data_IF_460531083684
#
_entry.id   IF_460531083684
#
_cell.length_a   1.000
_cell.length_b   1.000
_cell.length_c   1.000
_cell.angle_alpha   90.00
_cell.angle_beta   90.00
_cell.angle_gamma   90.00
#
_symmetry.space_group_name_H-M   'P 1'
#
loop_
_entity.id
_entity.type
_entity.pdbx_description
1 polymer ?
#
# COMPACT_ATOMS: atom_id res chain seq x y z
N UNK A 1 -18.53 9.11 -23.75
CA UNK A 1 -18.49 8.29 -24.49
C UNK A 1 -16.86 8.48 -23.68
N UNK A 2 -16.21 7.91 -23.65
CA UNK A 2 -14.80 7.33 -23.44
C UNK A 2 -14.02 7.38 -24.52
N UNK A 3 -13.36 7.92 -24.92
CA UNK A 3 -11.86 7.75 -25.95
C UNK A 3 -11.39 6.70 -25.31
N UNK A 4 -11.14 6.01 -26.32
CA UNK A 4 -10.82 4.95 -26.56
C UNK A 4 -9.10 5.21 -26.84
N UNK A 5 -8.35 5.74 -25.89
CA UNK A 5 -7.30 5.95 -25.69
C UNK A 5 -6.29 4.76 -25.74
N UNK A 6 -5.85 4.46 -27.29
CA UNK A 6 -4.88 3.50 -27.69
C UNK A 6 -3.76 3.37 -26.59
N UNK A 7 -3.08 2.83 -25.78
CA UNK A 7 -2.22 2.83 -25.07
C UNK A 7 -1.02 2.26 -25.57
N UNK A 8 0.02 2.91 -26.39
CA UNK A 8 0.98 2.30 -26.75
C UNK A 8 1.95 1.08 -25.86
N UNK A 9 2.89 0.52 -26.92
CA UNK A 9 3.81 -0.85 -25.77
C UNK A 9 4.62 0.23 -25.57
N UNK A 10 5.21 1.21 -26.04
CA UNK A 10 6.51 2.10 -24.81
C UNK A 10 6.01 2.80 -23.67
N UNK A 11 4.43 3.08 -23.90
CA UNK A 11 4.10 3.90 -22.41
C UNK A 11 3.86 2.98 -21.11
N UNK A 12 3.08 1.68 -21.78
CA UNK A 12 3.05 0.85 -20.83
C UNK A 12 4.35 0.32 -20.21
N UNK A 13 5.22 0.12 -21.05
CA UNK A 13 6.37 -0.47 -20.80
C UNK A 13 7.38 0.67 -19.79
N UNK A 14 7.56 1.74 -19.73
CA UNK A 14 7.67 2.77 -19.22
C UNK A 14 7.24 3.06 -17.77
N UNK A 15 6.16 2.80 -18.04
CA UNK A 15 4.98 3.27 -16.70
C UNK A 15 5.05 2.19 -15.35
N UNK A 16 4.81 0.91 -16.36
CA UNK A 16 5.15 -0.70 -15.46
C UNK A 16 6.63 -0.20 -14.82
N UNK A 17 8.28 0.06 -15.46
CA UNK A 17 9.02 0.21 -15.27
C UNK A 17 9.47 1.17 -14.39
N UNK A 18 8.73 2.64 -14.12
CA UNK A 18 8.68 3.55 -13.51
C UNK A 18 8.02 2.88 -12.16
N UNK A 19 6.97 2.38 -12.04
CA UNK A 19 6.83 1.73 -10.37
C UNK A 19 6.95 0.45 -10.08
N UNK A 20 8.08 -0.33 -10.79
CA UNK A 20 8.97 -1.07 -10.14
C UNK A 20 9.88 -0.98 -9.86
N UNK A 21 10.73 -0.07 -10.08
CA UNK A 21 11.70 0.52 -10.10
C UNK A 21 11.72 1.65 -8.30
N UNK A 22 10.35 2.56 -8.46
CA UNK A 22 10.10 3.48 -7.51
C UNK A 22 10.13 2.69 -6.04
N UNK A 23 9.30 1.40 -6.61
CA UNK A 23 8.74 0.58 -5.68
C UNK A 23 9.68 -0.48 -4.44
N UNK A 24 10.99 -0.85 -5.57
CA UNK A 24 11.92 -1.21 -4.92
C UNK A 24 13.06 -0.49 -4.45
N UNK A 25 13.16 0.76 -4.59
CA UNK A 25 13.91 1.74 -4.36
C UNK A 25 13.01 1.97 -2.89
N UNK A 26 11.77 2.19 -2.54
CA UNK A 26 11.35 2.26 -1.52
C UNK A 26 11.52 1.19 -0.43
N UNK A 27 11.13 0.28 -1.28
CA UNK A 27 11.31 -1.47 -0.20
C UNK A 27 12.81 -1.20 0.08
N UNK A 28 13.83 -1.18 0.02
CA UNK A 28 15.47 -1.02 0.64
C UNK A 28 15.22 0.05 1.15
N UNK A 29 14.74 0.92 1.45
CA UNK A 29 14.44 2.18 1.97
C UNK A 29 13.76 1.95 3.42
N UNK A 30 12.76 1.02 3.10
CA UNK A 30 12.23 0.40 4.14
C UNK A 30 12.85 -0.76 5.26
N UNK A 31 13.53 -1.72 4.25
CA UNK A 31 13.98 -2.49 5.40
C UNK A 31 15.46 -1.89 6.01
N UNK A 32 15.99 -0.90 5.67
CA UNK A 32 17.27 -0.23 6.25
C UNK A 32 16.41 0.78 7.71
N UNK A 33 15.43 1.43 7.08
CA UNK A 33 14.39 1.83 8.43
C UNK A 33 13.94 0.62 9.56
N UNK A 34 13.71 -0.14 8.98
CA UNK A 34 12.99 -1.10 9.77
C UNK A 34 14.36 -1.91 10.63
N UNK A 35 15.94 -1.95 10.23
CA UNK A 35 16.53 -2.42 10.69
C UNK A 35 17.49 -1.91 11.64
N UNK A 36 17.25 -0.11 10.92
CA UNK A 36 17.83 0.99 12.76
C UNK A 36 16.83 0.42 13.67
N UNK A 37 15.30 0.83 13.37
CA UNK A 37 14.58 -0.21 14.67
C UNK A 37 12.86 0.16 14.25
N UNK A 38 12.60 -0.92 14.41
CA UNK A 38 11.00 -1.45 14.36
C UNK A 38 9.72 -0.11 15.35
N UNK A 39 10.01 0.35 16.05
CA UNK A 39 9.58 1.11 16.45
C UNK A 39 9.08 2.10 15.76
N UNK A 40 10.27 3.35 15.55
CA UNK A 40 10.65 4.56 14.81
C UNK A 40 9.70 3.62 12.88
N UNK A 41 10.29 2.74 12.88
CA UNK A 41 9.24 2.69 11.64
C UNK A 41 8.31 2.75 11.27
N UNK A 42 7.25 1.52 12.32
CA UNK A 42 6.29 1.83 12.42
C UNK A 42 5.51 3.07 12.11
N UNK A 43 5.56 3.62 12.76
CA UNK A 43 4.79 5.28 12.44
C UNK A 43 5.13 6.23 11.78
N UNK A 44 6.17 5.80 11.00
CA UNK A 44 6.49 6.61 9.75
C UNK A 44 6.48 5.94 7.97
N UNK A 45 6.10 4.11 8.35
CA UNK A 45 5.87 3.28 7.40
C UNK A 45 4.48 3.99 6.42
N UNK A 46 3.50 5.07 6.88
CA UNK A 46 3.01 5.55 6.26
C UNK A 46 3.26 6.48 5.33
N UNK A 47 4.51 7.12 5.30
CA UNK A 47 5.28 7.71 4.35
C UNK A 47 5.46 6.63 2.84
N UNK A 48 6.23 5.55 3.62
CA UNK A 48 6.90 4.80 2.62
C UNK A 48 5.89 4.13 1.44
N UNK A 49 4.83 4.00 2.28
CA UNK A 49 3.59 3.40 1.51
C UNK A 49 2.94 4.10 0.69
N UNK A 50 2.59 5.04 1.30
CA UNK A 50 2.30 6.54 0.42
C UNK A 50 2.75 6.50 -0.81
N UNK A 51 4.57 6.53 -1.20
CA UNK A 51 5.40 6.54 -2.04
C UNK A 51 4.63 5.47 -3.02
N UNK A 52 4.37 4.81 -2.81
CA UNK A 52 3.69 3.32 -3.62
C UNK A 52 2.53 3.46 -4.32
N UNK A 53 1.55 3.41 -3.36
CA UNK A 53 0.30 4.33 -3.75
C UNK A 53 0.29 5.66 -4.53
N UNK A 54 1.27 6.56 -4.80
CA UNK A 54 1.51 7.35 -5.34
C UNK A 54 1.80 7.33 -7.25
N UNK A 55 2.84 6.43 -6.71
CA UNK A 55 3.76 5.35 -7.88
C UNK A 55 2.07 4.85 -8.73
N UNK A 56 1.24 4.00 -7.69
CA UNK A 56 0.07 3.22 -8.74
C UNK A 56 -0.50 4.12 -9.33
N UNK A 57 -1.26 5.47 -8.73
CA UNK A 57 -1.67 6.26 -9.33
C UNK A 57 -1.43 7.08 -10.65
N UNK A 58 -0.24 7.11 -10.52
CA UNK A 58 0.79 7.37 -11.63
C UNK A 58 0.87 6.34 -13.04
N UNK A 59 0.79 5.10 -12.66
CA UNK A 59 0.56 4.38 -13.70
C UNK A 59 -0.87 3.99 -13.97
N UNK A 60 -2.06 3.75 -13.14
CA UNK A 60 -3.12 4.37 -13.70
C UNK A 60 -3.46 5.44 -14.72
N UNK A 61 -3.03 6.68 -14.39
CA UNK A 61 -3.19 7.65 -15.06
C UNK A 61 -2.24 8.07 -16.14
N UNK A 62 -1.19 7.33 -16.34
CA UNK A 62 -0.46 7.00 -17.53
C UNK A 62 -1.13 6.05 -18.81
N UNK A 63 -1.93 4.89 -17.93
CA UNK A 63 -2.51 4.15 -19.07
C UNK A 63 -4.50 4.95 -19.23
N UNK A 64 -4.37 5.53 -18.68
CA UNK A 64 -6.21 6.04 -18.86
C UNK A 64 -6.88 4.98 -18.29
N UNK A 65 -6.66 4.40 -17.25
CA UNK A 65 -7.16 3.91 -16.62
C UNK A 65 -7.77 4.10 -14.89
N UNK A 66 -8.81 3.35 -14.43
CA UNK A 66 -8.98 3.68 -12.82
C UNK A 66 -8.97 2.38 -11.93
N UNK A 67 -8.97 1.36 -12.59
CA UNK A 67 -8.97 0.00 -11.81
C UNK A 67 -7.72 -0.91 -12.15
N UNK A 68 -7.13 -1.46 -11.26
CA UNK A 68 -6.23 -2.49 -11.55
C UNK A 68 -6.58 -4.02 -12.41
N UNK A 69 -8.03 -4.06 -12.65
CA UNK A 69 -8.37 -4.82 -13.50
C UNK A 69 -8.06 -4.35 -14.70
N UNK A 70 -8.54 -2.81 -15.32
CA UNK A 70 -8.32 -2.27 -16.29
C UNK A 70 -7.12 -2.18 -16.83
N UNK A 71 -6.17 -1.80 -16.09
CA UNK A 71 -4.84 -1.54 -16.02
C UNK A 71 -4.43 -3.44 -16.63
N UNK A 72 -4.53 -4.81 -15.76
CA UNK A 72 -4.27 -5.43 -16.54
C UNK A 72 -4.88 -6.49 -17.77
N UNK A 73 -6.22 -6.06 -17.99
CA UNK A 73 -6.56 -5.68 -19.35
C UNK A 73 -5.65 -5.29 -20.63
N UNK A 74 -4.56 -4.00 -20.00
CA UNK A 74 -4.10 -3.07 -21.01
C UNK A 74 -2.97 -4.20 -20.86
N UNK A 75 -2.47 -4.36 -20.68
CA UNK A 75 -1.12 -5.41 -20.60
C UNK A 75 -0.81 -6.71 -21.03
N UNK A 76 -2.18 -7.32 -20.75
CA UNK A 76 -2.78 -8.40 -21.45
C UNK A 76 -2.70 -8.41 -22.71
N UNK A 77 -3.39 -7.27 -23.46
CA UNK A 77 -3.13 -7.30 -25.10
C UNK A 77 -1.67 -7.39 -25.49
N UNK A 78 -0.57 -6.88 -24.76
CA UNK A 78 0.49 -6.66 -24.99
C UNK A 78 1.62 -7.84 -24.59
N UNK A 79 0.74 -8.80 -23.84
CA UNK A 79 1.43 -10.24 -23.72
C UNK A 79 2.48 -10.83 -23.92
N UNK A 80 2.05 -10.46 -25.86
CA UNK A 80 2.86 -11.62 -26.70
C UNK A 80 4.44 -10.48 -27.01
N UNK A 81 4.46 -9.66 -26.07
CA UNK A 81 5.50 -8.80 -25.78
C UNK A 81 6.84 -9.30 -24.83
N UNK A 82 7.89 -9.80 -24.76
CA UNK A 82 8.64 -10.07 -24.18
C UNK A 82 9.23 -8.79 -22.96
N UNK A 83 9.07 -7.75 -23.92
CA UNK A 83 9.61 -6.40 -22.36
C UNK A 83 8.48 -6.41 -22.00
N UNK A 84 7.22 -6.64 -22.25
CA UNK A 84 5.66 -6.51 -20.81
C UNK A 84 5.93 -7.54 -19.99
N UNK A 85 6.39 -8.88 -20.78
CA UNK A 85 6.19 -10.07 -19.26
C UNK A 85 7.30 -9.56 -18.74
N UNK A 86 8.62 -9.26 -19.12
CA UNK A 86 9.51 -9.25 -17.91
C UNK A 86 8.81 -8.22 -17.03
N UNK A 87 8.70 -6.69 -17.70
CA UNK A 87 8.18 -6.08 -16.60
C UNK A 87 6.77 -6.27 -15.49
N UNK A 88 5.56 -6.88 -15.77
CA UNK A 88 4.69 -7.48 -15.08
C UNK A 88 5.44 -8.67 -14.27
N UNK A 89 6.59 -9.54 -14.62
CA UNK A 89 6.99 -10.76 -13.67
C UNK A 89 7.59 -10.01 -12.41
N UNK A 90 8.40 -9.02 -12.73
CA UNK A 90 9.33 -7.68 -11.60
C UNK A 90 8.30 -7.24 -10.95
N UNK A 91 7.08 -6.58 -11.36
CA UNK A 91 5.53 -6.21 -10.50
C UNK A 91 5.78 -6.90 -9.87
N UNK A 92 5.29 -8.60 -10.21
CA UNK A 92 4.68 -9.62 -9.70
C UNK A 92 5.56 -9.96 -7.76
N UNK A 93 6.91 -9.91 -8.70
CA UNK A 93 7.86 -10.39 -7.64
C UNK A 93 8.01 -9.15 -6.55
N UNK A 94 8.20 -7.76 -6.83
CA UNK A 94 7.86 -6.88 -6.20
C UNK A 94 6.79 -6.70 -5.20
N UNK A 95 5.48 -7.13 -5.52
CA UNK A 95 4.76 -7.09 -4.94
C UNK A 95 4.94 -8.50 -3.59
N UNK A 96 5.47 -9.54 -3.97
CA UNK A 96 5.87 -10.67 -3.09
C UNK A 96 7.32 -10.36 -2.46
N UNK A 97 7.84 -9.52 -2.62
CA UNK A 97 9.08 -8.87 -1.88
C UNK A 97 8.44 -8.23 -0.87
N UNK A 98 7.10 -7.40 -1.19
CA UNK A 98 7.31 -6.11 -0.24
C UNK A 98 5.86 -6.77 0.98
N UNK A 99 5.16 -8.04 0.50
CA UNK A 99 4.27 -8.64 1.02
C UNK A 99 5.31 -9.40 2.25
N UNK A 100 6.49 -10.34 1.88
CA UNK A 100 7.23 -11.30 2.66
C UNK A 100 7.95 -10.08 3.81
N UNK A 101 8.65 -8.82 3.12
CA UNK A 101 9.12 -7.64 4.39
C UNK A 101 8.07 -7.47 5.28
N UNK A 102 6.81 -7.33 4.88
CA UNK A 102 5.55 -6.49 6.12
C UNK A 102 5.48 -8.10 6.97
N UNK A 103 5.35 -9.18 6.51
CA UNK A 103 5.21 -10.01 7.31
C UNK A 103 6.82 -10.38 8.44
N UNK A 104 7.71 -9.93 7.90
CA UNK A 104 9.12 -10.08 8.97
C UNK A 104 8.96 -8.92 10.09
N UNK A 105 8.32 -7.94 9.13
CA UNK A 105 7.88 -6.58 10.36
C UNK A 105 6.98 -6.94 11.59
N UNK A 106 5.90 -7.41 10.76
CA UNK A 106 4.94 -7.99 11.77
C UNK A 106 5.45 -8.96 12.88
N UNK A 107 5.96 -9.88 12.25
CA UNK A 107 6.91 -11.45 13.22
C UNK A 107 7.99 -10.32 14.04
N UNK A 108 8.58 -9.40 13.73
CA UNK A 108 9.55 -8.74 14.56
C UNK A 108 8.98 -7.65 15.62
N UNK A 109 7.54 -7.60 15.37
CA UNK A 109 6.95 -6.73 16.19
C UNK A 109 6.18 -7.45 17.21
N UNK A 110 5.60 -8.47 16.96
CA UNK A 110 4.67 -9.90 17.84
C UNK A 110 5.92 -10.67 19.04
N UNK A 111 6.88 -10.06 18.74
CA UNK A 111 7.71 -10.96 19.86
C UNK A 111 7.26 -9.65 21.26
N UNK A 112 6.82 -8.53 21.13
CA UNK A 112 6.40 -7.29 22.23
C UNK A 112 5.05 -7.80 22.94
N UNK A 113 4.36 -8.87 22.05
CA UNK A 113 3.02 -8.61 22.92
C UNK A 113 2.28 -9.91 23.03
N UNK A 114 3.25 -10.47 24.21
CA UNK A 114 2.98 -11.29 24.56
C UNK A 114 1.90 -11.23 26.09
N UNK A 115 0.23 -11.29 25.31
CA UNK A 115 -1.00 -11.54 26.68
C UNK A 115 -1.91 -10.93 26.29
N UNK A 116 -2.20 -10.45 25.17
CA UNK A 116 -3.65 -9.94 24.75
C UNK A 116 -4.50 -10.63 24.28
N UNK A 117 -5.54 -10.70 25.37
CA UNK A 117 -6.99 -12.03 24.40
C UNK A 117 -7.54 -11.51 23.13
N UNK A 118 -7.72 -11.62 22.30
CA UNK A 118 -8.12 -11.19 20.56
C UNK A 118 -9.38 -11.16 21.19
N UNK A 119 -9.79 -9.89 21.48
CA UNK A 119 -11.14 -8.67 21.54
C UNK A 119 -11.99 -8.99 20.54
N UNK A 120 -13.03 -9.38 20.70
CA UNK A 120 -14.54 -9.57 19.07
C UNK A 120 -15.21 -8.32 18.81
N UNK A 121 -14.75 -7.22 19.78
CA UNK A 121 -15.43 -6.29 19.44
C UNK A 121 -14.53 -5.20 20.00
N UNK A 122 -14.88 -3.82 19.49
CA UNK A 122 -14.51 -2.88 19.90
C UNK A 122 -15.36 -1.69 20.48
N UNK A 123 -15.46 -1.18 21.37
CA UNK A 123 -15.94 -0.26 22.50
C UNK A 123 -15.76 1.04 21.52
N UNK A 124 -17.36 1.55 21.49
CA UNK A 124 -16.96 3.18 21.25
C UNK A 124 -16.30 4.12 22.26
N UNK A 125 -16.10 3.65 23.55
CA UNK A 125 -15.11 4.35 24.07
C UNK A 125 -13.77 3.95 24.02
N UNK A 126 -13.25 3.17 23.14
CA UNK A 126 -11.86 3.02 22.79
C UNK A 126 -11.17 4.03 22.51
N UNK A 127 -10.49 4.65 23.13
CA UNK A 127 -9.32 5.57 23.40
C UNK A 127 -8.53 5.24 21.67
N UNK A 128 -8.15 6.62 21.24
CA UNK A 128 -7.39 6.60 19.82
C UNK A 128 -6.17 8.50 20.27
N UNK A 129 -5.74 8.10 19.14
CA UNK A 129 -4.64 9.39 18.72
C UNK A 129 -5.34 9.94 17.49
N UNK A 130 -6.19 11.00 17.63
CA UNK A 130 -5.72 11.60 16.21
C UNK A 130 -4.39 12.06 15.90
N UNK A 131 -4.31 11.44 14.22
CA UNK A 131 -2.88 11.64 13.99
C UNK A 131 -2.80 13.01 13.39
N UNK A 132 -3.70 14.07 13.17
CA UNK A 132 -3.47 15.18 12.92
C UNK A 132 -2.99 16.09 13.96
N UNK A 133 -3.90 16.12 14.83
CA UNK A 133 -4.16 17.06 16.29
C UNK A 133 -3.00 16.94 17.30
N UNK A 134 -3.09 15.24 17.48
CA UNK A 134 -2.37 14.54 18.61
C UNK A 134 -3.18 14.36 19.90
N UNK A 135 -4.63 14.91 19.75
CA UNK A 135 -5.62 14.61 20.30
C UNK A 135 -5.49 13.26 21.04
N UNK A 136 -6.39 13.15 22.26
CA UNK A 136 -7.22 11.55 22.48
C UNK A 136 -8.59 11.93 21.89
N UNK A 137 -9.21 10.39 21.57
CA UNK A 137 -10.37 10.95 20.83
C UNK A 137 -10.90 9.79 20.92
N UNK A 138 -12.05 9.13 21.34
CA UNK A 138 -12.91 8.38 21.07
C UNK A 138 -13.47 7.86 19.92
N UNK A 139 -13.71 6.30 19.76
CA UNK A 139 -14.05 5.71 18.48
C UNK A 139 -15.74 6.50 18.32
N UNK A 140 -16.71 6.40 19.32
CA UNK A 140 -17.98 7.09 19.09
C UNK A 140 -17.96 8.36 18.30
N UNK A 141 -17.05 9.08 19.05
CA UNK A 141 -16.83 10.54 18.47
C UNK A 141 -16.82 10.15 16.92
N UNK A 142 -16.55 9.38 16.11
CA UNK A 142 -16.42 9.16 14.69
C UNK A 142 -17.93 8.68 13.97
N UNK A 143 -18.61 7.53 14.87
CA UNK A 143 -19.29 6.65 14.48
C UNK A 143 -20.97 7.56 15.05
N UNK A 144 -20.68 8.59 15.46
CA UNK A 144 -22.43 9.15 15.39
C UNK A 144 -22.16 10.50 14.98
N UNK A 145 -22.34 10.53 14.23
CA UNK A 145 -21.76 11.91 12.99
C UNK A 145 -22.94 12.14 11.89
N UNK A 146 -23.45 10.63 11.83
CA UNK A 146 -25.03 11.11 10.31
C UNK A 146 -24.04 10.98 9.10
N UNK A 147 -22.12 10.85 8.85
CA UNK A 147 -21.62 10.54 8.27
C UNK A 147 -21.25 9.17 7.78
N UNK A 148 -21.16 8.74 6.61
CA UNK A 148 -20.67 6.92 6.29
C UNK A 148 -18.99 7.49 6.39
N UNK A 149 -18.64 6.95 7.82
CA UNK A 149 -17.46 6.43 7.80
C UNK A 149 -16.46 4.97 7.32
N UNK A 150 -15.71 5.42 6.98
CA UNK A 150 -14.70 4.89 5.87
C UNK A 150 -13.52 4.41 7.15
N UNK A 151 -13.78 3.05 7.80
CA UNK A 151 -12.57 3.11 8.80
C UNK A 151 -11.33 2.27 8.19
N UNK A 152 -10.18 2.70 7.79
CA UNK A 152 -9.27 1.74 7.28
C UNK A 152 -8.00 1.35 8.39
N UNK A 153 -8.73 -0.17 9.33
CA UNK A 153 -7.89 -0.61 9.91
C UNK A 153 -6.23 -0.83 8.73
N UNK A 154 -5.68 0.03 8.77
CA UNK A 154 -4.14 -0.32 8.49
C UNK A 154 -3.78 -1.17 9.95
N UNK A 155 -3.06 -1.78 9.46
CA UNK A 155 -2.57 -2.64 10.59
C UNK A 155 -1.47 -2.04 11.52
N UNK A 156 -1.94 -1.62 12.31
CA UNK A 156 -1.27 -1.26 13.83
C UNK A 156 -1.40 -2.05 14.43
N UNK A 157 -0.09 -2.92 14.65
CA UNK A 157 0.52 -3.63 15.50
C UNK A 157 0.58 -2.62 16.57
N UNK A 158 -0.14 -2.50 18.02
CA UNK A 158 0.28 -2.06 18.91
C UNK A 158 0.88 -2.99 20.09
#
# INVERSE_FOLDING_TARGET
MAEDVTVSEETLTSSLSLLVNLGKVLLEKAKQEAAESLERFVPYKITTLYGLMTAGAQLFKSLGVKKKSEAEAVWQKFYHRAAVREQVDELLQLESDWDSFLVSVDEGLQTELSGGTIAESLSPETPFTDGRSGKSVTLGQYLDQGQKLLLVLIRHFG
#
